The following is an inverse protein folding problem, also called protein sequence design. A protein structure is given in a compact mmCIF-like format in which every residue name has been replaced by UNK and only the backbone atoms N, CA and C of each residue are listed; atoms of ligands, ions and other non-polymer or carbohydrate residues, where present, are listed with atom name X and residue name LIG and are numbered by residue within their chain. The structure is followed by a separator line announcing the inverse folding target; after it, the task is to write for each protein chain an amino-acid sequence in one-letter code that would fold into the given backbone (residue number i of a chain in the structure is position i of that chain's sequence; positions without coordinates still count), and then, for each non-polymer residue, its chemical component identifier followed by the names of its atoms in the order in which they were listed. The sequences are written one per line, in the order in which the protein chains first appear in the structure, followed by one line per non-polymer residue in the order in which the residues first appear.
data_IF_282704774117
#
_entry.id   IF_282704774117
#
_cell.length_a   1.000
_cell.length_b   1.000
_cell.length_c   1.000
_cell.angle_alpha   90.00
_cell.angle_beta   90.00
_cell.angle_gamma   90.00
#
_symmetry.space_group_name_H-M   'P 1'
#
loop_
_entity.id
_entity.type
_entity.pdbx_description
1 polymer ?
#
# COMPACT_ATOMS: atom_id res chain seq x y z
N UNK A 1 22.50 -11.78 15.87
CA UNK A 1 22.82 -10.45 15.03
C UNK A 1 21.45 -9.81 14.80
N UNK A 2 20.80 -8.72 15.30
CA UNK A 2 19.55 -7.90 15.08
C UNK A 2 19.75 -7.43 14.09
N UNK A 3 19.48 -7.50 12.70
CA UNK A 3 19.07 -6.72 11.79
C UNK A 3 18.42 -5.32 11.90
N UNK A 4 19.09 -4.32 12.67
CA UNK A 4 18.16 -3.32 12.92
C UNK A 4 17.29 -2.79 11.31
N UNK A 5 16.04 -2.96 11.72
CA UNK A 5 14.91 -1.98 10.58
C UNK A 5 15.84 -0.84 10.04
N UNK A 6 16.67 -1.04 9.05
CA UNK A 6 16.93 0.59 8.03
C UNK A 6 15.49 0.75 7.57
N UNK A 7 15.10 2.06 8.47
CA UNK A 7 13.96 3.02 8.11
C UNK A 7 14.77 3.34 6.61
N UNK A 8 14.31 3.15 5.40
CA UNK A 8 14.69 3.09 4.04
C UNK A 8 14.21 4.26 3.74
N UNK A 9 14.71 5.43 4.02
CA UNK A 9 14.02 6.83 4.07
C UNK A 9 14.32 7.60 3.05
N UNK A 10 15.39 6.66 2.10
CA UNK A 10 16.00 7.46 0.86
C UNK A 10 16.09 5.63 -0.23
N UNK A 11 15.23 5.52 -0.72
CA UNK A 11 15.07 4.69 -1.64
C UNK A 11 15.16 5.25 -3.04
N UNK A 12 16.86 5.06 -3.10
CA UNK A 12 17.36 5.01 -4.49
C UNK A 12 16.54 4.29 -5.60
N UNK A 13 15.68 5.48 -7.11
CA UNK A 13 14.65 4.44 -7.76
C UNK A 13 15.94 3.74 -8.43
N UNK A 14 17.03 3.86 -8.86
CA UNK A 14 17.79 3.62 -9.74
C UNK A 14 18.00 2.27 -9.08
N UNK A 15 17.90 1.76 -8.18
CA UNK A 15 18.11 0.37 -7.34
C UNK A 15 17.22 -0.67 -7.57
N UNK A 16 16.09 -0.17 -7.63
CA UNK A 16 14.86 -1.24 -7.96
C UNK A 16 14.72 -1.52 -9.30
N UNK A 17 14.68 -2.93 -9.57
CA UNK A 17 14.23 -3.76 -10.81
C UNK A 17 12.99 -4.30 -10.77
N UNK A 18 12.67 -3.88 -11.62
CA UNK A 18 10.87 -4.92 -11.91
C UNK A 18 10.90 -5.74 -12.25
N UNK A 19 10.37 -7.09 -12.15
CA UNK A 19 9.77 -7.48 -12.42
C UNK A 19 8.70 -7.95 -13.43
N UNK A 20 7.93 -7.49 -12.97
CA UNK A 20 6.63 -7.57 -13.33
C UNK A 20 5.81 -6.44 -13.02
N UNK A 21 4.20 -6.17 -13.67
CA UNK A 21 3.22 -5.06 -13.50
C UNK A 21 2.49 -6.75 -12.67
N UNK A 22 1.93 -5.95 -11.54
CA UNK A 22 0.76 -7.19 -10.59
C UNK A 22 -0.51 -6.57 -11.41
N UNK A 23 -0.80 -5.53 -10.65
CA UNK A 23 -2.67 -4.44 -11.64
C UNK A 23 -1.80 -3.42 -12.00
N UNK A 24 -3.22 -2.78 -12.57
CA UNK A 24 -3.08 -1.50 -13.11
C UNK A 24 -4.79 -1.13 -12.91
N UNK A 25 -4.80 0.55 -12.78
CA UNK A 25 -6.05 1.22 -12.19
C UNK A 25 -5.76 2.28 -13.20
N UNK A 26 -6.59 3.17 -13.20
CA UNK A 26 -6.25 4.82 -13.67
C UNK A 26 -6.02 5.55 -12.93
N UNK A 27 -5.69 5.07 -12.04
CA UNK A 27 -5.30 6.33 -10.49
C UNK A 27 -3.41 5.89 -10.17
N UNK A 28 -3.73 4.44 -10.19
CA UNK A 28 -1.88 4.18 -9.92
C UNK A 28 -1.81 2.53 -10.47
N UNK A 29 -0.65 1.82 -10.58
CA UNK A 29 0.04 1.03 -10.93
C UNK A 29 0.54 -0.12 -9.85
N UNK A 30 0.74 -1.18 -9.89
CA UNK A 30 1.77 -2.06 -8.98
C UNK A 30 2.62 -3.18 -9.59
N UNK A 31 3.72 -3.18 -9.15
CA UNK A 31 4.41 -3.85 -9.80
C UNK A 31 5.51 -4.64 -8.59
N UNK A 32 5.99 -5.69 -8.89
CA UNK A 32 6.62 -7.01 -8.20
C UNK A 32 7.90 -5.99 -8.65
N UNK A 33 8.62 -5.91 -7.64
CA UNK A 33 9.93 -5.34 -7.26
C UNK A 33 11.22 -6.23 -6.68
N UNK A 34 12.55 -6.40 -7.14
CA UNK A 34 13.67 -6.16 -6.39
C UNK A 34 14.27 -5.46 -6.01
N UNK A 35 14.69 -5.24 -5.05
CA UNK A 35 15.87 -4.58 -4.09
C UNK A 35 16.60 -5.17 -3.21
N UNK A 36 18.05 -5.03 -3.66
CA UNK A 36 18.99 -6.27 -3.28
C UNK A 36 18.57 -7.47 -3.75
N UNK A 37 18.63 -8.34 -2.43
CA UNK A 37 17.90 -9.98 -2.43
C UNK A 37 16.44 -9.86 -2.23
N UNK A 38 15.48 -8.56 -1.76
CA UNK A 38 14.26 -9.09 -1.70
C UNK A 38 13.47 -8.29 -2.39
N UNK A 39 12.36 -9.25 -2.13
CA UNK A 39 11.16 -8.66 -3.87
C UNK A 39 10.05 -7.84 -2.76
N UNK A 40 9.64 -6.83 -3.59
CA UNK A 40 8.83 -5.65 -2.94
C UNK A 40 7.91 -5.51 -3.52
N UNK A 41 6.71 -5.00 -3.08
CA UNK A 41 5.52 -4.47 -3.99
C UNK A 41 5.78 -2.76 -3.98
N UNK A 42 5.93 -2.26 -5.32
CA UNK A 42 6.25 -0.62 -5.71
C UNK A 42 4.79 -0.34 -6.40
N UNK A 43 3.87 0.69 -5.41
CA UNK A 43 2.61 1.18 -6.06
C UNK A 43 3.29 2.43 -6.52
N UNK A 44 2.77 3.01 -8.31
CA UNK A 44 3.09 3.93 -8.38
C UNK A 44 2.20 4.73 -8.67
N UNK A 45 1.78 5.87 -8.26
CA UNK A 45 0.86 6.98 -9.08
C UNK A 45 0.83 8.13 -9.68
N UNK A 46 -0.27 7.97 -10.71
CA UNK A 46 -0.21 8.84 -11.62
C UNK A 46 -0.83 10.57 -10.61
N UNK A 47 0.28 11.27 -11.70
CA UNK A 47 0.76 12.87 -10.83
C UNK A 47 -0.03 13.97 -11.56
N UNK A 48 -1.03 13.87 -11.46
CA UNK A 48 -1.36 15.29 -12.76
C UNK A 48 -1.85 16.47 -11.73
N UNK A 49 -1.34 16.73 -10.19
CA UNK A 49 -1.51 17.75 -9.73
C UNK A 49 -2.20 17.58 -8.07
N UNK A 50 -2.64 18.58 -7.66
CA UNK A 50 -3.15 18.49 -5.97
C UNK A 50 -4.75 18.40 -6.43
N UNK A 51 -4.98 17.23 -6.35
CA UNK A 51 -6.85 17.22 -6.63
C UNK A 51 -7.88 18.01 -5.58
N UNK A 52 -6.80 18.25 -4.27
CA UNK A 52 -7.61 19.23 -3.64
C UNK A 52 -8.31 18.20 -2.06
N UNK A 53 -9.36 18.92 -1.99
CA UNK A 53 -10.39 17.94 -0.99
C UNK A 53 -11.75 18.73 -1.13
N UNK A 54 -12.35 17.54 -0.50
CA UNK A 54 -13.83 17.44 -0.47
C UNK A 54 -14.88 18.50 0.39
N UNK A 55 -15.83 19.19 0.30
CA UNK A 55 -16.44 19.90 0.57
C UNK A 55 -16.38 19.65 2.23
N UNK A 56 -15.99 18.06 2.52
CA UNK A 56 -16.57 17.75 3.90
C UNK A 56 -14.95 17.14 4.66
N UNK A 57 -13.95 18.37 3.60
CA UNK A 57 -12.74 17.75 4.24
C UNK A 57 -11.85 16.72 4.39
N UNK A 58 -12.55 15.68 3.18
CA UNK A 58 -11.68 14.46 2.68
C UNK A 58 -10.80 14.48 1.69
N UNK A 59 -9.75 14.42 1.69
CA UNK A 59 -8.32 14.43 1.00
C UNK A 59 -8.63 13.22 -0.41
N UNK A 60 -8.26 14.21 -2.02
CA UNK A 60 -8.84 13.97 -3.04
C UNK A 60 -7.13 12.99 -3.42
N UNK A 61 -6.09 13.53 -3.20
CA UNK A 61 -4.93 12.79 -3.34
C UNK A 61 -4.64 11.87 -2.86
N UNK A 62 -4.84 10.71 -3.96
CA UNK A 62 -4.88 9.37 -3.63
C UNK A 62 -3.43 8.92 -2.75
N UNK A 63 -2.21 9.15 -3.74
CA UNK A 63 -0.95 9.07 -2.83
C UNK A 63 -0.94 9.75 -1.58
N UNK A 64 -1.21 10.58 -1.18
CA UNK A 64 -1.65 11.41 -0.36
C UNK A 64 -2.63 10.80 0.89
N UNK A 65 -3.44 10.09 0.64
CA UNK A 65 -4.10 9.07 1.61
C UNK A 65 -3.58 7.71 1.59
N UNK A 66 -3.31 7.45 0.92
CA UNK A 66 -2.11 5.75 1.18
C UNK A 66 -1.10 6.36 2.07
N UNK A 67 -0.25 7.10 1.44
CA UNK A 67 0.68 7.34 2.27
C UNK A 67 1.08 8.02 3.99
N UNK A 68 -0.40 8.78 4.27
CA UNK A 68 -0.82 8.53 5.38
C UNK A 68 -1.48 7.69 6.20
N UNK A 69 -2.20 6.86 5.38
CA UNK A 69 -2.17 5.85 5.91
C UNK A 69 -1.33 4.66 6.47
N UNK A 70 -0.65 3.88 5.46
CA UNK A 70 0.93 3.36 5.78
C UNK A 70 1.56 4.67 6.91
N UNK A 71 1.58 5.67 6.87
CA UNK A 71 2.36 6.18 7.81
C UNK A 71 1.53 5.70 9.59
N UNK A 72 0.65 5.97 9.92
CA UNK A 72 -0.26 5.85 10.66
C UNK A 72 -0.15 4.17 11.25
N UNK A 73 -0.32 3.54 10.10
CA UNK A 73 -0.50 2.08 10.25
C UNK A 73 1.19 1.14 10.86
N UNK A 74 2.14 2.08 10.42
CA UNK A 74 3.69 1.53 10.56
C UNK A 74 4.04 1.67 12.29
N UNK A 75 3.31 2.79 12.88
CA UNK A 75 3.21 3.33 14.15
C UNK A 75 2.55 2.34 14.86
N UNK A 76 1.58 1.48 14.62
CA UNK A 76 0.47 0.60 14.72
C UNK A 76 0.91 -0.35 14.96
N UNK A 77 0.19 -1.45 15.98
CA UNK A 77 0.22 -2.69 16.11
C UNK A 77 -0.34 -3.32 14.74
N UNK A 78 -1.18 -2.68 14.07
CA UNK A 78 -1.56 -3.14 12.70
C UNK A 78 -1.07 -3.83 11.83
N UNK A 79 0.26 -3.37 11.40
CA UNK A 79 1.68 -3.52 10.87
C UNK A 79 2.28 -4.71 11.44
N UNK A 80 2.63 -4.87 12.83
CA UNK A 80 3.71 -6.02 13.50
C UNK A 80 2.97 -7.29 13.50
N UNK A 81 1.40 -7.20 14.04
CA UNK A 81 0.69 -8.30 13.39
C UNK A 81 -0.04 -8.80 12.45
N UNK A 82 0.41 -7.75 11.38
CA UNK A 82 0.03 -8.54 9.72
C UNK A 82 -0.94 -8.07 9.00
N UNK A 83 -2.06 -7.77 9.87
CA UNK A 83 -2.94 -7.13 9.46
C UNK A 83 -3.03 -6.40 8.20
N UNK A 84 -2.25 -6.00 7.58
CA UNK A 84 -1.56 -4.95 6.81
C UNK A 84 -0.24 -5.26 5.73
N UNK A 85 -0.15 -4.68 4.60
CA UNK A 85 1.50 -4.75 3.97
C UNK A 85 2.23 -3.90 5.09
N UNK A 86 3.53 -4.76 5.76
CA UNK A 86 4.81 -3.87 6.24
C UNK A 86 5.12 -2.55 5.31
N UNK A 87 4.83 -1.29 5.60
CA UNK A 87 5.60 -0.40 5.28
C UNK A 87 7.35 -0.15 4.99
N UNK A 88 7.46 0.41 3.54
CA UNK A 88 9.08 0.24 3.69
C UNK A 88 9.37 1.66 3.59
N UNK A 89 8.82 2.47 2.78
CA UNK A 89 9.12 3.77 2.64
C UNK A 89 8.31 4.46 0.88
N UNK A 90 8.69 5.86 0.76
CA UNK A 90 7.82 6.32 -0.32
C UNK A 90 8.67 7.34 -1.20
N UNK A 91 8.51 7.34 -2.49
CA UNK A 91 9.17 8.01 -3.45
C UNK A 91 8.73 9.16 -3.84
N UNK A 92 9.05 10.54 -3.57
CA UNK A 92 8.28 11.62 -3.91
C UNK A 92 8.70 12.05 -5.27
N UNK A 93 9.35 11.72 -5.73
CA UNK A 93 9.89 12.63 -7.44
C UNK A 93 10.20 11.33 -8.33
N UNK A 94 10.09 10.13 -8.63
CA UNK A 94 10.30 9.16 -9.52
C UNK A 94 10.59 9.18 -10.29
N UNK A 95 11.71 9.46 -11.42
CA UNK A 95 12.07 9.19 -12.57
C UNK A 95 11.56 8.33 -13.43
N UNK A 96 10.76 8.74 -14.35
CA UNK A 96 10.29 7.84 -15.34
C UNK A 96 11.04 7.19 -16.37
N UNK A 97 12.31 7.83 -16.49
CA UNK A 97 13.55 7.34 -17.57
C UNK A 97 13.77 6.18 -16.36
N UNK A 98 13.82 6.32 -15.27
CA UNK A 98 14.66 5.37 -14.11
C UNK A 98 14.01 3.69 -14.27
N UNK A 99 13.01 3.66 -14.95
CA UNK A 99 12.49 2.59 -15.12
C UNK A 99 12.00 1.83 -16.38
N UNK A 100 12.71 2.16 -17.55
CA UNK A 100 12.33 1.33 -18.60
C UNK A 100 10.90 1.93 -19.10
N UNK A 101 10.74 1.15 -20.65
CA UNK A 101 9.63 1.06 -21.18
C UNK A 101 8.32 0.68 -20.55
N UNK A 102 8.23 -0.09 -18.73
CA UNK A 102 7.15 -0.10 -18.94
C UNK A 102 6.39 1.21 -17.55
N UNK A 103 6.95 2.11 -17.81
CA UNK A 103 6.20 3.52 -17.57
C UNK A 103 5.74 4.06 -18.73
N UNK A 104 5.91 3.95 -19.56
CA UNK A 104 5.44 5.00 -20.66
C UNK A 104 3.70 5.68 -20.52
N UNK A 105 3.13 5.13 -19.83
CA UNK A 105 1.65 5.66 -19.59
C UNK A 105 1.92 6.48 -18.77
N UNK A 106 3.01 6.66 -17.36
CA UNK A 106 3.62 7.71 -16.90
C UNK A 106 4.05 8.66 -17.19
N UNK A 107 4.46 9.05 -18.36
CA UNK A 107 4.99 9.83 -19.33
C UNK A 107 4.71 10.81 -19.83
N UNK A 108 3.55 10.52 -19.74
CA UNK A 108 1.62 11.59 -20.06
C UNK A 108 1.75 12.63 -18.97
N UNK A 109 1.93 12.16 -17.60
CA UNK A 109 1.58 12.73 -16.46
C UNK A 109 2.24 14.46 -16.65
N UNK A 110 1.42 15.03 -15.61
CA UNK A 110 1.85 16.56 -15.48
C UNK A 110 2.87 16.83 -14.68
N UNK A 111 2.94 15.48 -13.98
CA UNK A 111 4.17 15.79 -12.50
C UNK A 111 4.60 14.63 -12.41
N UNK A 112 6.24 14.61 -11.85
CA UNK A 112 6.58 13.21 -11.65
C UNK A 112 5.82 12.20 -10.79
N UNK A 113 5.50 10.69 -11.02
CA UNK A 113 4.81 9.96 -10.58
C UNK A 113 5.36 9.77 -9.06
N UNK A 114 4.64 9.25 -8.38
CA UNK A 114 5.05 9.29 -6.87
C UNK A 114 4.62 7.47 -6.28
N UNK A 115 5.81 7.32 -5.64
CA UNK A 115 5.52 5.46 -5.25
C UNK A 115 5.74 5.18 -3.65
N UNK A 116 4.89 4.30 -3.89
CA UNK A 116 5.10 3.66 -2.00
C UNK A 116 5.88 2.37 -1.86
N UNK A 117 6.83 2.02 -1.13
CA UNK A 117 7.14 0.57 -1.09
C UNK A 117 6.82 -0.39 -0.14
N UNK A 118 6.06 -1.73 -0.42
CA UNK A 118 5.11 -2.32 0.75
C UNK A 118 5.87 -3.48 0.54
N UNK A 119 5.21 -4.54 1.48
CA UNK A 119 5.73 -5.51 1.68
C UNK A 119 5.25 -6.86 0.62
N UNK A 120 5.81 -7.38 -0.34
CA UNK A 120 5.33 -8.27 -1.64
C UNK A 120 4.77 -9.33 -0.97
N UNK A 121 3.47 -9.31 -1.30
CA UNK A 121 3.29 -11.13 -0.59
C UNK A 121 2.51 -11.95 -1.98
N UNK A 122 3.19 -12.75 -1.86
CA UNK A 122 3.53 -14.00 -2.88
C UNK A 122 2.82 -15.00 -2.69
N UNK A 123 1.58 -15.05 -3.82
CA UNK A 123 1.19 -15.74 -4.47
C UNK A 123 -0.13 -15.61 -3.31
N UNK A 124 -0.43 -14.40 -2.97
CA UNK A 124 -1.71 -13.98 -2.40
C UNK A 124 -2.65 -14.05 -3.31
N UNK A 125 -4.13 -14.62 -2.75
CA UNK A 125 -5.34 -14.48 -3.35
C UNK A 125 -6.32 -13.22 -2.61
N UNK A 126 -6.77 -12.46 -4.00
CA UNK A 126 -8.08 -11.86 -3.34
C UNK A 126 -8.88 -12.71 -3.01
N UNK A 127 -10.02 -11.96 -1.89
CA UNK A 127 -10.80 -12.86 -0.81
C UNK A 127 -11.77 -12.69 -2.16
N UNK A 128 -12.87 -13.82 -2.00
CA UNK A 128 -13.87 -14.20 -2.06
C UNK A 128 -14.84 -14.75 -1.81
N UNK A 129 -15.41 -15.64 -2.61
CA UNK A 129 -17.07 -16.56 -2.33
C UNK A 129 -16.62 -17.71 -2.08
N UNK A 130 -15.01 -18.20 -2.48
CA UNK A 130 -14.77 -19.87 -2.64
C UNK A 130 -13.64 -19.86 -1.79
N UNK A 131 -13.40 -19.12 -1.27
CA UNK A 131 -11.76 -18.91 -0.61
C UNK A 131 -11.92 -18.56 0.66
N UNK A 132 -13.04 -17.86 0.71
CA UNK A 132 -13.16 -17.38 2.37
C UNK A 132 -13.76 -18.63 3.18
N UNK A 133 -13.33 -18.63 4.61
CA UNK A 133 -14.11 -19.29 5.46
C UNK A 133 -14.17 -19.01 6.90
N UNK A 134 -15.41 -19.49 7.90
CA UNK A 134 -15.67 -18.49 8.93
C UNK A 134 -14.32 -18.67 10.49
N UNK A 135 -13.07 -19.33 9.76
CA UNK A 135 -11.58 -19.05 10.69
C UNK A 135 -11.07 -17.72 9.86
N UNK A 136 -10.79 -17.50 8.75
CA UNK A 136 -10.92 -16.23 8.82
C UNK A 136 -11.45 -15.21 8.85
N UNK A 137 -13.14 -14.97 9.14
CA UNK A 137 -13.43 -13.47 9.69
C UNK A 137 -12.91 -13.06 10.99
N UNK A 138 -13.11 -13.57 11.73
CA UNK A 138 -11.75 -12.98 13.12
C UNK A 138 -10.81 -12.13 12.67
N UNK A 139 -9.89 -12.96 11.97
CA UNK A 139 -8.53 -11.86 11.19
C UNK A 139 -9.25 -10.85 10.67
N UNK A 140 -10.18 -10.71 9.62
CA UNK A 140 -10.38 -9.59 9.22
C UNK A 140 -11.48 -8.55 10.17
N UNK A 141 -11.95 -8.59 10.98
CA UNK A 141 -12.29 -7.84 11.80
C UNK A 141 -11.62 -7.31 12.97
N UNK A 142 -10.58 -8.24 13.37
CA UNK A 142 -9.43 -7.73 14.09
C UNK A 142 -8.72 -6.76 13.51
N UNK A 143 -8.20 -6.74 12.11
CA UNK A 143 -7.36 -6.21 11.36
C UNK A 143 -8.17 -4.72 11.15
N UNK A 144 -9.61 -5.33 10.86
CA UNK A 144 -10.24 -3.37 11.00
C UNK A 144 -10.08 -2.62 11.92
N UNK A 145 -10.24 -3.27 13.18
CA UNK A 145 -10.00 -2.57 14.58
C UNK A 145 -8.87 -2.24 15.12
N UNK A 146 -7.93 -2.79 14.37
CA UNK A 146 -6.56 -2.16 14.15
C UNK A 146 -6.21 -1.36 13.63
N UNK A 147 -6.63 -1.32 12.27
CA UNK A 147 -6.49 -0.21 11.48
C UNK A 147 -7.83 1.25 12.19
N UNK A 148 -8.82 1.42 12.43
CA UNK A 148 -9.38 1.78 13.31
C UNK A 148 -8.60 2.48 14.61
N UNK A 149 -8.27 1.78 15.55
CA UNK A 149 -7.64 2.07 16.55
C UNK A 149 -6.39 2.97 16.46
N UNK A 150 -5.55 2.95 15.22
CA UNK A 150 -4.44 3.71 14.19
C UNK A 150 -5.02 4.53 13.75
N UNK A 151 -6.29 5.17 14.19
CA UNK A 151 -7.19 6.34 13.17
C UNK A 151 -6.87 6.69 12.21
N UNK A 152 -7.13 5.49 11.20
CA UNK A 152 -7.14 5.32 9.52
C UNK A 152 -8.84 4.84 9.72
N UNK A 153 -9.72 5.36 8.73
CA UNK A 153 -10.76 4.68 7.99
C UNK A 153 -10.59 4.48 6.61
N UNK A 154 -10.55 3.13 6.22
CA UNK A 154 -9.79 2.53 4.99
C UNK A 154 -11.12 3.36 3.84
N UNK A 155 -12.37 3.28 4.58
CA UNK A 155 -13.62 4.29 2.88
C UNK A 155 -13.68 2.76 1.85
N UNK A 156 -12.92 1.34 2.15
CA UNK A 156 -13.02 1.00 0.67
C UNK A 156 -13.21 -0.52 1.38
N UNK A 157 -14.04 -0.80 2.23
CA UNK A 157 -13.86 -2.57 2.75
C UNK A 157 -14.59 -3.64 2.12
N UNK A 158 -14.19 -3.71 0.34
CA UNK A 158 -14.99 -4.56 0.00
C UNK A 158 -13.64 -5.81 -0.35
N UNK A 159 -14.26 -7.21 -0.56
CA UNK A 159 -13.08 -7.98 -0.50
C UNK A 159 -12.43 -8.27 -1.20
N UNK A 160 -12.05 -7.66 -2.46
CA UNK A 160 -10.90 -6.62 -3.47
C UNK A 160 -9.48 -6.26 -2.47
N UNK A 161 -9.98 -6.05 -1.41
CA UNK A 161 -8.81 -5.29 -1.04
C UNK A 161 -8.66 -6.03 0.16
N UNK A 162 -8.67 -7.33 0.60
CA UNK A 162 -8.16 -8.31 1.30
C UNK A 162 -7.63 -9.61 0.73
N UNK A 163 -6.22 -9.42 0.71
CA UNK A 163 -5.68 -10.82 0.43
C UNK A 163 -5.56 -11.67 1.46
N UNK A 164 -5.94 -12.98 1.18
CA UNK A 164 -5.27 -14.20 1.79
C UNK A 164 -3.87 -14.89 1.34
N UNK A 165 -3.19 -14.63 2.41
CA UNK A 165 -1.85 -15.22 2.01
C UNK A 165 -1.39 -16.67 2.70
N UNK A 166 -1.28 -17.32 1.59
CA UNK A 166 -1.43 -19.20 2.35
C UNK A 166 -0.39 -19.21 3.12
N UNK A 167 -0.61 -19.86 4.50
CA UNK A 167 1.16 -19.96 5.50
C UNK A 167 0.14 -21.14 6.39
N UNK A 168 1.25 -20.80 7.70
CA UNK A 168 0.87 -21.65 8.98
C UNK A 168 0.64 -20.77 10.22
N UNK A 169 -0.19 -20.34 10.46
CA UNK A 169 -1.32 -20.11 10.06
C UNK A 169 -1.59 -19.45 9.01
N UNK A 170 -2.61 -19.26 7.71
CA UNK A 170 -3.52 -18.64 7.22
C UNK A 170 -3.17 -17.11 7.34
N UNK A 171 -3.06 -15.83 6.91
CA UNK A 171 -3.06 -14.35 7.35
C UNK A 171 -4.28 -14.14 6.02
N UNK A 172 -4.65 -13.02 6.63
CA UNK A 172 -5.74 -11.78 5.92
C UNK A 172 -5.16 -10.48 6.25
N UNK A 173 -5.00 -10.12 4.85
CA UNK A 173 -4.14 -8.77 4.92
C UNK A 173 -5.14 -7.94 3.99
N UNK A 174 -5.14 -6.30 5.09
CA UNK A 174 -6.14 -5.34 4.56
C UNK A 174 -5.23 -4.44 3.49
N UNK A 175 -5.56 -4.03 2.15
CA UNK A 175 -4.90 -3.20 0.98
C UNK A 175 -5.60 -2.24 0.71
N UNK A 176 -5.11 -1.04 -0.26
CA UNK A 176 -5.48 -0.41 -1.02
C UNK A 176 -6.10 0.92 -0.50
N UNK A 177 -5.07 1.78 0.25
CA UNK A 177 -5.76 2.72 1.42
C UNK A 177 -5.99 4.13 0.81
N UNK A 178 -6.15 4.31 -0.58
CA UNK A 178 -5.81 5.27 -1.60
C UNK A 178 -7.23 6.07 -1.76
N UNK A 179 -7.96 5.47 -0.56
CA UNK A 179 -9.10 6.58 -0.44
C UNK A 179 -9.12 6.85 1.13
N UNK A 180 -8.55 6.00 1.62
CA UNK A 180 -8.68 6.21 3.27
C UNK A 180 -8.47 7.96 4.00
N UNK A 181 -9.29 8.04 4.91
CA UNK A 181 -9.52 9.14 5.79
C UNK A 181 -8.36 9.20 7.11
N UNK A 182 -7.45 9.98 7.31
CA UNK A 182 -6.48 9.78 8.75
C UNK A 182 -6.88 10.79 9.50
N UNK A 183 -7.17 10.72 11.16
CA UNK A 183 -7.56 11.46 11.99
C UNK A 183 -6.33 11.44 12.79
N UNK A 184 -6.17 13.00 12.89
CA UNK A 184 -5.35 13.32 14.07
C UNK A 184 -5.46 12.67 15.76
N UNK A 185 -6.93 12.89 15.97
CA UNK A 185 -7.44 12.33 17.23
C UNK A 185 -8.36 10.99 17.16
N UNK A 186 -8.61 10.21 17.65
CA UNK A 186 -10.21 9.31 17.93
C UNK A 186 -10.40 10.45 18.33
N UNK A 187 -12.14 9.70 18.30
CA UNK A 187 -13.00 10.81 18.47
C UNK A 187 -13.07 10.32 20.05
N UNK A 188 -13.86 11.05 20.59
CA UNK A 188 -14.25 11.27 22.24
C UNK A 188 -15.26 9.88 22.53
#
# INVERSE_FOLDING_TARGET
MDLRSTSLTDIDPQNIHIIREITRSDASSIFEVALDTRKYALKLFHNNGDAGYTQKGRDLDRFRCELNAYKKLDTSSACTRGFVPKFYGSIDRADPAAFHTTFQHFAQDKLKPRAILLEYLADAETLNCVNYSDELYPQAIEGMEEIHRAGVHHQDIYPKNLLLVHGNPDRLVWIDFDVATTFCRVGP
#
